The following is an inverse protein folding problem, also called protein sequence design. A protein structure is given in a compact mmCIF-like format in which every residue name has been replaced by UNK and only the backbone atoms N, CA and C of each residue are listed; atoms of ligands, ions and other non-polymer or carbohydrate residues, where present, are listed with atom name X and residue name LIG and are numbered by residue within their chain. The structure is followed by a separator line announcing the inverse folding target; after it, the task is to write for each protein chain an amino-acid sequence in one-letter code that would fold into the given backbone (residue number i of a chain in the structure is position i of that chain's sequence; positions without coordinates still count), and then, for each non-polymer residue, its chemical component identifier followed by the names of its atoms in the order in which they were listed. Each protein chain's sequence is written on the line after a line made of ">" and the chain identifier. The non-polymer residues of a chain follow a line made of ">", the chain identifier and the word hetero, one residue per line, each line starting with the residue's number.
data_IF_623960683901
#
_entry.id   IF_623960683901
#
_cell.length_a   1.000
_cell.length_b   1.000
_cell.length_c   1.000
_cell.angle_alpha   90.00
_cell.angle_beta   90.00
_cell.angle_gamma   90.00
#
_symmetry.space_group_name_H-M   'P 1'
#
loop_
_entity.id
_entity.type
_entity.pdbx_description
1 polymer ?
#
# COMPACT_ATOMS: atom_id res chain seq x y z
N UNK A 1 8.35 -6.11 11.68
CA UNK A 1 9.69 -6.28 12.37
C UNK A 1 10.37 -7.51 12.69
N UNK A 2 11.72 -8.29 12.76
CA UNK A 2 12.10 -9.69 12.84
C UNK A 2 12.92 -9.27 14.04
N UNK A 3 12.37 -10.72 15.20
CA UNK A 3 12.82 -10.56 16.57
C UNK A 3 13.96 -11.49 16.12
N UNK A 4 15.67 -10.77 16.26
CA UNK A 4 16.82 -12.15 16.19
C UNK A 4 16.52 -13.19 16.76
N UNK A 5 15.71 -13.09 18.26
CA UNK A 5 15.92 -13.72 18.62
C UNK A 5 14.87 -15.42 18.27
N UNK A 6 13.79 -15.82 17.49
CA UNK A 6 13.47 -16.41 17.02
C UNK A 6 14.16 -17.40 16.11
N UNK A 7 13.67 -18.16 15.32
CA UNK A 7 14.34 -19.10 14.85
C UNK A 7 14.57 -19.19 13.65
N UNK A 8 15.75 -19.25 12.78
CA UNK A 8 16.35 -18.81 12.09
C UNK A 8 15.50 -19.17 10.69
N UNK A 9 14.59 -20.49 10.86
CA UNK A 9 13.62 -20.43 9.67
C UNK A 9 12.34 -19.95 9.89
N UNK A 10 11.91 -19.44 10.96
CA UNK A 10 11.12 -18.37 10.91
C UNK A 10 11.42 -16.82 10.40
N UNK A 11 12.58 -16.83 10.83
CA UNK A 11 13.28 -15.13 10.42
C UNK A 11 13.07 -15.30 8.64
N UNK A 12 13.22 -16.75 8.00
CA UNK A 12 13.48 -16.60 6.80
C UNK A 12 11.81 -16.77 6.13
N UNK A 13 11.31 -17.27 6.81
CA UNK A 13 9.83 -17.49 6.64
C UNK A 13 9.34 -15.70 6.32
N UNK A 14 9.28 -15.31 7.43
CA UNK A 14 9.28 -13.59 7.76
C UNK A 14 9.65 -12.86 6.33
N UNK A 15 11.00 -13.12 6.42
CA UNK A 15 11.30 -12.54 4.72
C UNK A 15 11.05 -12.65 3.87
N UNK A 16 10.43 -14.29 3.52
CA UNK A 16 9.98 -14.51 2.51
C UNK A 16 8.53 -14.06 2.16
N UNK A 17 7.86 -13.68 2.87
CA UNK A 17 6.54 -13.64 2.71
C UNK A 17 5.84 -11.92 3.08
N UNK A 18 7.41 -11.27 3.46
CA UNK A 18 7.12 -9.71 3.35
C UNK A 18 6.46 -9.03 2.43
N UNK A 19 6.00 -8.21 2.76
CA UNK A 19 5.41 -7.17 1.60
C UNK A 19 5.97 -5.86 2.12
N UNK A 20 6.87 -5.40 2.60
CA UNK A 20 7.52 -4.17 2.70
C UNK A 20 8.74 -4.49 2.83
N UNK A 21 9.72 -3.84 1.93
CA UNK A 21 11.01 -3.86 1.43
C UNK A 21 12.44 -3.88 3.05
N UNK A 22 11.69 -2.47 3.41
CA UNK A 22 12.80 -2.13 4.59
C UNK A 22 12.02 -2.88 5.76
N UNK A 23 12.86 -3.69 6.66
CA UNK A 23 12.49 -4.55 7.53
C UNK A 23 13.10 -4.47 9.06
N UNK A 24 12.68 -3.88 10.06
CA UNK A 24 13.34 -3.67 11.28
C UNK A 24 13.47 -5.00 12.38
N UNK A 25 14.60 -4.85 12.42
CA UNK A 25 15.68 -5.75 13.13
C UNK A 25 15.52 -5.56 15.05
N UNK A 26 14.87 -6.48 15.48
CA UNK A 26 14.99 -6.05 16.86
C UNK A 26 15.28 -7.47 17.79
N UNK A 27 16.04 -7.24 18.91
CA UNK A 27 15.88 -7.88 20.03
C UNK A 27 14.44 -8.05 21.64
N UNK A 28 13.81 -9.41 21.15
CA UNK A 28 13.14 -9.52 22.22
C UNK A 28 11.94 -8.47 22.06
N UNK A 29 12.29 -7.05 22.32
CA UNK A 29 11.42 -6.14 21.89
C UNK A 29 11.73 -5.23 20.93
N UNK A 30 11.04 -4.42 20.26
CA UNK A 30 10.48 -3.42 19.23
C UNK A 30 11.60 -2.06 19.85
N UNK A 31 11.94 -1.87 21.19
CA UNK A 31 12.78 -0.69 21.42
C UNK A 31 14.60 -1.22 21.14
N UNK A 32 14.67 -2.34 21.35
CA UNK A 32 15.92 -2.64 21.18
C UNK A 32 16.36 -3.29 19.50
N UNK A 33 15.75 -2.06 18.67
CA UNK A 33 16.36 -2.00 17.20
C UNK A 33 17.99 -2.73 17.18
N UNK A 34 18.27 -3.18 16.62
CA UNK A 34 19.77 -3.75 15.89
C UNK A 34 20.11 -3.11 14.54
N UNK A 35 18.99 -3.29 13.65
CA UNK A 35 19.37 -3.04 12.33
C UNK A 35 17.98 -2.65 12.00
N UNK A 36 18.54 -2.32 10.52
CA UNK A 36 17.35 -2.56 9.58
C UNK A 36 17.47 -3.01 8.40
N UNK A 37 17.08 -4.28 8.23
CA UNK A 37 17.33 -4.81 6.80
C UNK A 37 16.47 -4.57 5.65
N UNK A 38 17.27 -4.43 4.70
CA UNK A 38 16.65 -4.19 2.98
C UNK A 38 16.75 -5.61 2.95
N UNK A 39 15.39 -6.10 2.05
CA UNK A 39 14.93 -7.30 1.41
C UNK A 39 15.68 -7.38 0.17
N UNK A 40 16.56 -6.59 -0.60
CA UNK A 40 17.66 -6.70 -1.30
C UNK A 40 19.07 -7.31 -1.18
N UNK A 41 19.19 -6.81 0.17
CA UNK A 41 20.60 -7.51 0.96
C UNK A 41 20.50 -8.70 1.13
N UNK A 42 19.36 -9.64 1.26
CA UNK A 42 18.68 -11.01 1.47
C UNK A 42 19.23 -11.53 0.29
N UNK A 43 19.58 -11.43 -0.80
CA UNK A 43 20.25 -11.99 -2.50
C UNK A 43 21.55 -11.98 -1.61
N UNK A 44 22.53 -11.65 -1.41
CA UNK A 44 23.82 -12.35 -1.04
C UNK A 44 23.94 -13.16 0.07
N UNK A 45 22.78 -13.45 1.10
CA UNK A 45 22.87 -14.10 1.87
C UNK A 45 22.52 -15.85 1.51
N UNK A 46 22.45 -15.88 0.03
CA UNK A 46 22.65 -17.17 -0.91
C UNK A 46 24.02 -17.86 -1.00
N UNK A 47 25.00 -16.88 -1.14
CA UNK A 47 25.98 -17.26 -1.05
C UNK A 47 27.18 -17.87 0.37
N UNK A 48 26.00 -17.81 1.25
CA UNK A 48 26.39 -18.10 2.75
C UNK A 48 26.69 -19.44 3.00
N UNK A 49 27.78 -20.43 3.12
CA UNK A 49 27.86 -21.99 3.24
C UNK A 49 27.08 -22.45 4.23
N UNK A 50 27.45 -21.59 5.10
CA UNK A 50 26.44 -21.88 6.71
C UNK A 50 25.45 -20.75 7.00
N UNK A 51 24.77 -20.33 6.40
CA UNK A 51 23.47 -19.54 6.94
C UNK A 51 23.26 -19.36 8.41
N UNK A 52 23.75 -18.09 9.23
CA UNK A 52 23.15 -18.23 10.90
C UNK A 52 22.42 -16.61 10.77
N UNK A 53 22.62 -16.51 12.11
CA UNK A 53 21.50 -14.91 13.30
C UNK A 53 22.70 -13.83 12.29
N UNK A 54 23.90 -14.22 12.21
CA UNK A 54 25.18 -12.88 12.32
C UNK A 54 25.09 -13.02 10.78
N UNK A 55 25.02 -14.06 9.87
CA UNK A 55 25.20 -13.63 8.62
C UNK A 55 23.60 -12.37 8.08
N UNK A 56 22.56 -12.56 8.88
CA UNK A 56 21.17 -11.70 8.74
C UNK A 56 21.95 -10.48 9.05
N UNK A 57 22.33 -10.25 10.30
CA UNK A 57 22.98 -8.60 10.84
C UNK A 57 23.65 -8.10 10.25
N UNK A 58 24.72 -8.96 9.77
CA UNK A 58 25.49 -8.58 8.75
C UNK A 58 25.20 -7.90 7.82
N UNK A 59 24.14 -7.89 7.07
CA UNK A 59 23.59 -7.44 5.77
C UNK A 59 22.65 -5.95 6.73
N UNK A 60 22.15 -5.75 7.66
CA UNK A 60 21.36 -4.93 8.17
C UNK A 60 22.05 -3.45 8.41
N UNK A 61 21.24 -2.49 7.67
CA UNK A 61 21.82 -0.97 7.96
C UNK A 61 21.46 -0.90 9.31
N UNK A 62 22.78 0.56 10.01
CA UNK A 62 22.70 1.37 10.80
C UNK A 62 20.94 1.76 11.05
N UNK A 63 20.28 1.60 12.11
CA UNK A 63 18.79 2.19 12.44
C UNK A 63 18.97 3.93 12.55
N UNK A 64 18.39 4.83 11.86
CA UNK A 64 18.05 6.04 11.86
C UNK A 64 16.76 6.16 13.00
N UNK A 65 17.05 7.01 13.93
CA UNK A 65 16.00 8.22 15.06
C UNK A 65 15.70 8.91 14.99
N UNK A 66 14.55 9.47 15.10
CA UNK A 66 14.07 10.58 15.33
C UNK A 66 13.15 11.26 16.31
N UNK A 67 13.19 12.41 17.13
CA UNK A 67 11.82 12.55 17.99
C UNK A 67 10.98 12.70 17.15
N UNK A 68 9.57 12.40 17.90
CA UNK A 68 8.67 12.43 17.52
C UNK A 68 7.88 13.88 17.26
N UNK A 69 8.40 15.02 17.85
CA UNK A 69 8.26 16.41 17.66
C UNK A 69 9.08 16.68 16.56
N UNK A 70 9.15 15.75 15.62
CA UNK A 70 9.99 16.20 14.56
C UNK A 70 9.09 16.60 13.25
N UNK A 71 9.34 18.05 12.80
CA UNK A 71 8.38 18.55 11.77
C UNK A 71 8.60 17.68 9.91
N UNK A 72 7.63 17.05 9.67
CA UNK A 72 7.50 16.18 8.28
C UNK A 72 8.54 17.45 7.46
N UNK A 73 8.31 18.44 7.32
CA UNK A 73 9.11 19.02 6.21
C UNK A 73 11.07 19.14 6.20
N UNK A 74 10.96 19.05 7.71
CA UNK A 74 12.24 18.92 8.33
C UNK A 74 12.59 17.29 8.18
N UNK A 75 12.04 16.64 8.27
CA UNK A 75 11.98 14.87 8.04
C UNK A 75 11.95 14.83 6.57
N UNK A 76 11.51 15.21 5.64
CA UNK A 76 11.89 15.24 4.46
C UNK A 76 13.44 15.45 3.92
N UNK A 77 13.47 16.62 4.55
CA UNK A 77 14.98 17.18 4.01
C UNK A 77 16.50 16.31 4.83
N UNK A 78 15.62 15.48 5.54
CA UNK A 78 16.33 14.98 6.35
C UNK A 78 16.80 13.25 5.93
N UNK A 79 15.50 12.99 5.00
CA UNK A 79 15.87 11.96 3.93
C UNK A 79 16.62 12.09 2.65
N UNK A 80 16.28 13.00 1.99
CA UNK A 80 16.70 14.10 0.82
C UNK A 80 18.22 13.79 1.38
N UNK A 81 18.94 14.23 1.89
CA UNK A 81 20.33 14.58 2.47
C UNK A 81 21.24 12.87 3.14
N UNK A 82 20.66 12.66 3.58
CA UNK A 82 21.22 11.13 3.94
C UNK A 82 20.58 9.89 2.95
N UNK A 83 19.89 10.25 2.17
CA UNK A 83 19.43 9.26 1.30
C UNK A 83 19.13 7.84 1.58
N UNK A 84 18.51 8.25 2.74
CA UNK A 84 17.62 7.02 3.79
C UNK A 84 15.75 7.42 3.32
N UNK A 85 15.00 6.62 3.83
CA UNK A 85 14.11 5.96 3.45
C UNK A 85 12.88 5.37 4.32
N UNK A 86 13.46 5.57 5.71
CA UNK A 86 13.09 5.19 7.02
C UNK A 86 13.23 5.41 8.10
N UNK A 87 12.60 5.89 9.07
CA UNK A 87 13.39 6.56 10.49
C UNK A 87 12.58 5.74 11.94
N UNK A 88 13.12 5.44 12.39
CA UNK A 88 12.40 4.77 14.06
C UNK A 88 11.85 6.34 14.79
N UNK A 89 11.10 6.70 15.11
CA UNK A 89 10.47 7.58 15.72
C UNK A 89 10.56 7.28 17.58
N UNK A 90 11.21 8.27 18.38
CA UNK A 90 11.53 8.23 19.64
C UNK A 90 10.36 9.11 20.46
N UNK A 91 10.66 8.71 21.92
CA UNK A 91 10.00 9.72 22.94
C UNK A 91 11.38 10.25 23.67
N UNK A 92 10.73 11.23 24.47
CA UNK A 92 11.75 11.87 25.38
C UNK A 92 12.55 10.74 25.94
N UNK A 93 12.38 9.70 26.20
CA UNK A 93 13.00 8.54 27.12
C UNK A 93 14.11 7.66 26.34
N UNK A 94 14.10 7.72 24.93
CA UNK A 94 14.13 6.69 24.03
C UNK A 94 13.24 5.48 23.39
N UNK A 95 12.32 5.68 24.08
CA UNK A 95 11.48 4.04 24.28
C UNK A 95 10.57 4.05 22.59
N UNK A 96 10.81 3.34 21.45
CA UNK A 96 9.95 3.26 20.28
C UNK A 96 8.75 3.27 19.68
N UNK A 97 8.33 5.00 19.71
CA UNK A 97 6.78 5.16 19.39
C UNK A 97 6.10 4.56 17.92
N UNK A 98 7.01 4.16 17.17
CA UNK A 98 7.20 3.78 15.64
C UNK A 98 7.76 4.21 14.43
N UNK A 99 7.63 3.87 13.54
CA UNK A 99 8.59 4.28 12.38
C UNK A 99 7.65 5.43 11.50
N UNK A 100 8.85 6.07 10.68
CA UNK A 100 7.92 6.94 9.54
C UNK A 100 8.55 6.72 8.15
N UNK A 101 8.21 6.71 7.06
CA UNK A 101 9.20 6.49 5.55
C UNK A 101 8.55 7.80 4.97
N UNK A 102 9.65 7.53 4.10
CA UNK A 102 10.02 8.61 3.04
C UNK A 102 8.42 9.12 1.93
N UNK A 103 7.71 7.33 2.28
CA UNK A 103 6.20 7.12 1.23
C UNK A 103 5.20 8.03 1.93
N UNK A 104 5.04 7.58 3.63
CA UNK A 104 4.09 8.23 4.40
C UNK A 104 4.02 9.83 4.55
N UNK A 105 5.44 10.46 4.20
CA UNK A 105 5.75 11.79 4.07
C UNK A 105 5.26 12.66 2.68
N UNK A 106 5.40 11.93 1.53
CA UNK A 106 5.03 12.23 0.43
C UNK A 106 3.72 12.26 0.41
N UNK A 107 2.50 11.12 0.97
CA UNK A 107 1.50 10.79 0.82
C UNK A 107 0.89 11.98 1.80
N UNK A 108 1.39 12.24 2.77
CA UNK A 108 0.64 13.52 3.31
C UNK A 108 0.69 14.87 3.07
N UNK A 109 1.78 15.38 2.22
CA UNK A 109 1.71 16.14 1.44
C UNK A 109 1.05 16.09 -0.09
N UNK A 110 0.89 14.98 -0.87
CA UNK A 110 0.45 14.53 -2.23
C UNK A 110 -0.70 14.42 -1.89
N UNK A 111 -1.84 13.66 -1.48
CA UNK A 111 -2.80 12.46 -1.16
C UNK A 111 -2.52 11.56 -1.71
N UNK A 112 -3.26 10.51 -1.50
CA UNK A 112 -3.38 9.01 -1.78
C UNK A 112 -2.03 8.75 -3.14
N UNK A 113 -1.02 8.47 -2.66
CA UNK A 113 -0.12 8.04 -3.43
C UNK A 113 -0.11 6.38 -3.10
N UNK A 114 -0.96 5.86 -3.69
CA UNK A 114 -1.59 4.62 -3.85
C UNK A 114 -0.24 3.62 -4.72
N UNK A 115 0.68 2.92 -4.26
CA UNK A 115 1.91 1.98 -4.48
C UNK A 115 1.96 0.64 -3.69
N UNK A 116 0.92 0.61 -2.77
CA UNK A 116 0.69 -0.30 -1.96
C UNK A 116 -0.33 -1.26 -2.53
N UNK A 117 -0.24 -2.13 -2.87
CA UNK A 117 -0.97 -3.58 -3.70
C UNK A 117 -1.96 -4.17 -2.92
N UNK A 118 -1.91 -3.37 -1.34
CA UNK A 118 -2.80 -4.48 -0.54
C UNK A 118 -3.61 -3.39 0.12
N UNK A 119 -3.59 -2.02 -0.43
CA UNK A 119 -4.32 -0.81 -0.04
C UNK A 119 -5.48 -1.18 -1.34
N UNK A 120 -5.27 -1.06 -2.56
CA UNK A 120 -6.04 -1.62 -4.11
C UNK A 120 -6.88 -2.85 -3.96
N UNK A 121 -6.55 -3.45 -3.16
CA UNK A 121 -7.92 -4.72 -3.05
C UNK A 121 -9.23 -4.19 -1.78
N UNK A 122 -8.64 -3.45 -0.79
CA UNK A 122 -10.05 -2.94 -0.43
C UNK A 122 -11.02 -2.20 -1.04
N UNK A 123 -11.19 -2.01 -2.10
CA UNK A 123 -11.96 -0.82 -2.81
C UNK A 123 -12.32 -2.25 -4.38
N UNK A 124 -12.01 -3.31 -3.88
CA UNK A 124 -12.73 -4.21 -5.65
C UNK A 124 -12.93 -5.39 -4.67
N UNK A 125 -14.43 -5.53 -4.34
CA UNK A 125 -14.90 -6.79 -3.78
C UNK A 125 -15.74 -7.83 -4.76
N UNK A 126 -15.69 -8.89 -4.99
CA UNK A 126 -16.31 -9.71 -5.82
C UNK A 126 -17.50 -10.25 -4.76
N UNK A 127 -18.86 -9.88 -5.11
CA UNK A 127 -20.22 -10.37 -4.84
C UNK A 127 -20.30 -11.92 -5.79
N UNK A 128 -19.80 -12.20 -6.67
CA UNK A 128 -20.23 -13.55 -6.99
C UNK A 128 -20.68 -13.36 -8.67
N UNK A 129 -20.15 -14.38 -8.84
CA UNK A 129 -20.74 -14.23 -10.79
C UNK A 129 -20.11 -13.37 -11.74
N UNK A 130 -18.77 -12.98 -11.38
CA UNK A 130 -18.51 -11.84 -12.33
C UNK A 130 -19.24 -10.56 -11.97
N UNK A 131 -19.78 -10.38 -10.73
CA UNK A 131 -19.97 -9.07 -10.05
C UNK A 131 -19.24 -8.58 -9.24
N UNK A 132 -18.58 -7.30 -9.12
CA UNK A 132 -17.75 -6.82 -8.40
C UNK A 132 -18.75 -5.61 -7.79
N UNK A 133 -18.67 -5.50 -6.79
CA UNK A 133 -18.69 -3.92 -6.05
C UNK A 133 -17.01 -3.22 -5.85
N UNK A 134 -17.16 -2.37 -6.24
CA UNK A 134 -16.00 -1.02 -6.45
C UNK A 134 -16.24 -0.23 -5.78
N UNK A 135 -15.12 0.52 -5.13
CA UNK A 135 -15.40 2.17 -4.38
C UNK A 135 -14.96 2.90 -5.47
N UNK A 136 -15.45 3.85 -5.70
CA UNK A 136 -15.56 5.40 -6.20
C UNK A 136 -14.01 6.00 -5.98
N UNK A 137 -13.34 5.77 -5.60
CA UNK A 137 -12.05 6.15 -5.05
C UNK A 137 -11.29 5.62 -5.95
N UNK A 138 -10.88 3.93 -6.33
CA UNK A 138 -10.53 3.34 -6.88
C UNK A 138 -9.96 3.83 -8.29
N UNK A 139 -8.77 3.55 -8.23
CA UNK A 139 -7.72 3.91 -9.43
C UNK A 139 -8.27 3.02 -10.76
N UNK A 140 -8.69 4.03 -11.97
CA UNK A 140 -8.86 3.23 -13.09
C UNK A 140 -7.98 2.14 -13.32
N UNK A 141 -6.30 2.92 -12.98
CA UNK A 141 -5.28 1.62 -13.68
C UNK A 141 -5.33 0.67 -12.89
N UNK A 142 -5.82 0.92 -11.62
CA UNK A 142 -5.72 -1.01 -10.37
C UNK A 142 -6.91 -1.53 -10.63
N UNK A 143 -8.35 -1.65 -11.50
CA UNK A 143 -9.62 -1.74 -11.85
C UNK A 143 -9.20 -2.77 -13.00
N UNK A 144 -8.28 -2.27 -13.93
CA UNK A 144 -7.51 -2.64 -15.12
C UNK A 144 -7.05 -3.69 -14.55
N UNK A 145 -6.01 -3.83 -13.77
CA UNK A 145 -4.98 -4.38 -13.46
C UNK A 145 -5.43 -5.69 -12.65
N UNK A 146 -6.53 -5.45 -11.71
CA UNK A 146 -6.70 -6.19 -10.94
C UNK A 146 -8.16 -7.14 -11.62
N UNK A 147 -9.35 -6.60 -12.29
CA UNK A 147 -10.03 -7.37 -12.81
C UNK A 147 -9.51 -8.27 -13.95
N UNK A 148 -8.36 -7.85 -15.27
CA UNK A 148 -7.96 -8.04 -16.38
C UNK A 148 -8.77 -7.34 -17.28
N UNK A 149 -9.14 -5.25 -17.20
CA UNK A 149 -10.44 -4.71 -17.46
C UNK A 149 -9.60 -4.11 -18.35
N UNK A 150 -10.19 -3.22 -19.33
CA UNK A 150 -9.92 -2.39 -20.01
C UNK A 150 -10.53 -0.62 -20.21
N UNK A 151 -11.43 -0.67 -19.14
CA UNK A 151 -11.91 0.90 -18.87
C UNK A 151 -10.80 2.18 -19.22
N UNK A 152 -11.37 3.45 -20.28
CA UNK A 152 -10.39 3.86 -20.32
C UNK A 152 -9.79 5.10 -18.93
N UNK A 153 -8.26 5.31 -19.42
CA UNK A 153 -7.78 5.75 -17.97
C UNK A 153 -6.89 7.09 -18.70
N UNK A 154 -6.97 7.36 -19.67
CA UNK A 154 -6.55 8.52 -20.32
C UNK A 154 -7.00 9.90 -19.57
N UNK A 155 -8.50 10.26 -19.64
CA UNK A 155 -8.51 11.43 -18.82
C UNK A 155 -8.85 10.86 -17.33
N UNK A 156 -9.73 11.00 -16.52
CA UNK A 156 -10.18 10.43 -15.06
C UNK A 156 -8.95 9.63 -14.71
N UNK A 157 -9.03 9.52 -13.24
CA UNK A 157 -7.76 8.44 -13.05
C UNK A 157 -8.77 7.89 -11.52
N UNK A 158 -9.83 8.31 -11.41
CA UNK A 158 -10.55 7.08 -10.44
C UNK A 158 -12.22 6.54 -11.07
N UNK A 159 -12.74 5.90 -10.37
CA UNK A 159 -13.66 5.70 -10.99
C UNK A 159 -15.00 6.25 -10.87
N UNK A 160 -15.31 7.36 -9.70
CA UNK A 160 -16.02 8.31 -9.91
C UNK A 160 -15.78 9.56 -10.70
N UNK A 161 -14.45 9.80 -10.83
CA UNK A 161 -13.92 10.75 -12.03
C UNK A 161 -14.35 10.34 -13.30
N UNK A 162 -13.90 8.96 -13.75
CA UNK A 162 -14.82 8.64 -15.01
C UNK A 162 -15.78 8.43 -15.02
N UNK A 163 -17.27 7.83 -14.41
CA UNK A 163 -18.64 8.33 -14.30
C UNK A 163 -19.17 9.37 -14.21
N UNK A 164 -18.57 10.71 -13.04
CA UNK A 164 -19.13 12.00 -13.54
C UNK A 164 -18.47 12.85 -14.84
N UNK A 165 -17.67 12.31 -15.25
CA UNK A 165 -17.12 12.97 -16.71
C UNK A 165 -18.17 12.31 -17.96
N UNK A 166 -18.46 10.92 -17.82
CA UNK A 166 -19.84 10.30 -18.58
C UNK A 166 -20.80 10.99 -17.83
N UNK A 167 -21.48 10.85 -17.03
CA UNK A 167 -23.13 11.09 -16.45
C UNK A 167 -23.01 12.88 -16.69
N UNK A 168 -21.87 13.89 -16.61
CA UNK A 168 -22.11 15.19 -16.67
C UNK A 168 -22.43 15.97 -15.57
N UNK A 169 -22.56 15.12 -14.63
CA UNK A 169 -23.75 15.35 -13.76
C UNK A 169 -23.51 14.15 -12.28
N UNK A 170 -23.85 14.54 -11.07
CA UNK A 170 -23.94 13.07 -10.02
C UNK A 170 -25.35 12.85 -9.56
N UNK A 171 -25.75 11.77 -10.31
CA UNK A 171 -26.83 11.45 -10.20
C UNK A 171 -27.65 11.72 -8.70
N UNK A 172 -28.86 11.84 -8.61
CA UNK A 172 -29.14 11.96 -7.44
C UNK A 172 -30.27 10.57 -6.93
N UNK A 173 -29.93 9.57 -7.87
CA UNK A 173 -30.89 8.41 -7.77
C UNK A 173 -29.76 7.30 -8.17
N UNK A 174 -29.99 6.06 -8.05
CA UNK A 174 -29.24 4.75 -8.71
C UNK A 174 -29.68 5.20 -9.89
N UNK A 175 -28.41 5.00 -11.15
CA UNK A 175 -28.23 5.02 -11.92
C UNK A 175 -27.26 3.98 -12.56
N UNK A 176 -27.76 3.31 -13.80
CA UNK A 176 -26.87 2.02 -14.52
C UNK A 176 -26.52 2.85 -15.61
N UNK A 177 -25.10 2.71 -16.15
CA UNK A 177 -25.09 3.10 -17.23
C UNK A 177 -23.59 1.66 -17.95
N UNK A 178 -23.44 1.89 -19.06
CA UNK A 178 -22.61 1.00 -20.18
C UNK A 178 -21.44 1.80 -20.33
N UNK A 179 -20.20 1.37 -20.41
CA UNK A 179 -19.31 1.99 -20.47
C UNK A 179 -18.00 0.76 -21.02
N UNK A 180 -17.29 0.73 -22.35
CA UNK A 180 -16.67 0.12 -22.52
C UNK A 180 -16.48 -1.54 -22.38
N UNK A 181 -17.77 -2.17 -22.66
CA UNK A 181 -18.17 -3.10 -22.58
C UNK A 181 -18.68 -3.94 -21.17
N UNK A 182 -18.71 -2.98 -20.18
CA UNK A 182 -18.75 -2.92 -18.80
C UNK A 182 -20.36 -1.81 -18.34
N UNK A 183 -20.90 -2.88 -17.36
CA UNK A 183 -22.07 -2.06 -16.60
C UNK A 183 -21.41 -1.40 -15.59
N UNK A 184 -22.08 -0.53 -15.06
CA UNK A 184 -21.60 0.14 -13.98
C UNK A 184 -23.26 0.54 -12.90
N UNK A 185 -23.28 0.05 -11.96
CA UNK A 185 -24.47 0.31 -11.15
C UNK A 185 -24.16 1.53 -9.65
N UNK A 186 -24.55 2.69 -9.96
CA UNK A 186 -24.30 3.55 -9.16
C UNK A 186 -25.19 3.19 -7.96
N UNK A 187 -24.71 2.45 -6.72
CA UNK A 187 -25.14 1.99 -5.33
C UNK A 187 -25.11 2.95 -4.55
N UNK A 188 -24.26 4.05 -4.21
CA UNK A 188 -23.76 4.99 -3.19
C UNK A 188 -23.50 6.13 -3.62
N UNK A 189 -24.16 7.26 -3.27
CA UNK A 189 -23.81 8.54 -3.60
C UNK A 189 -23.80 9.15 -1.98
N UNK A 190 -22.61 9.86 -1.61
CA UNK A 190 -22.41 11.07 -0.76
C UNK A 190 -21.58 11.83 -0.84
N UNK A 191 -21.91 13.14 -0.39
CA UNK A 191 -21.55 14.31 -0.88
C UNK A 191 -21.08 14.74 -1.76
N UNK A 192 -21.99 14.45 -3.10
CA UNK A 192 -21.65 14.44 -4.29
C UNK A 192 -20.76 13.92 -4.91
N UNK A 193 -20.25 12.70 -3.95
CA UNK A 193 -19.14 11.73 -4.13
C UNK A 193 -19.73 10.08 -4.77
N UNK A 194 -19.85 9.43 -6.41
CA UNK A 194 -19.64 8.70 -5.97
C UNK A 194 -18.66 7.63 -5.14
N UNK A 195 -19.55 6.58 -4.06
CA UNK A 195 -18.41 6.02 -3.38
C UNK A 195 -18.91 4.62 -3.44
N UNK A 196 -19.42 3.73 -4.19
CA UNK A 196 -19.92 2.64 -4.41
C UNK A 196 -20.51 2.20 -5.81
N UNK A 197 -20.19 1.43 -6.50
CA UNK A 197 -20.44 1.11 -7.98
C UNK A 197 -20.62 -0.25 -8.01
N UNK A 198 -21.94 -0.79 -8.55
CA UNK A 198 -21.76 -2.24 -9.25
C UNK A 198 -21.52 -2.57 -10.46
N UNK A 199 -20.46 -3.40 -10.37
CA UNK A 199 -19.74 -3.42 -12.00
C UNK A 199 -19.93 -4.57 -12.32
N UNK A 200 -19.96 -5.20 -13.80
CA UNK A 200 -19.93 -6.71 -14.56
C UNK A 200 -19.49 -6.16 -15.91
N UNK A 201 -19.02 -7.49 -16.69
CA UNK A 201 -19.14 -7.54 -17.93
C UNK A 201 -20.44 -7.72 -18.73
N UNK A 202 -20.42 -6.80 -19.95
CA UNK A 202 -21.86 -6.48 -20.48
C UNK A 202 -22.45 -8.20 -21.20
N UNK A 203 -21.39 -8.69 -21.29
CA UNK A 203 -21.22 -10.24 -21.92
C UNK A 203 -21.59 -11.28 -20.89
N UNK A 204 -21.58 -10.90 -19.57
CA UNK A 204 -22.43 -11.54 -18.21
C UNK A 204 -23.17 -11.22 -17.50
N UNK A 205 -24.10 -10.69 -17.94
CA UNK A 205 -25.26 -10.40 -17.32
C UNK A 205 -25.50 -11.18 -16.46
N UNK A 206 -25.97 -10.94 -15.17
CA UNK A 206 -26.78 -11.45 -13.71
C UNK A 206 -27.98 -11.93 -14.13
N UNK A 207 -28.62 -13.34 -14.47
CA UNK A 207 -29.95 -13.81 -14.92
C UNK A 207 -30.34 -13.10 -13.50
N UNK A 208 -31.67 -12.56 -14.18
CA UNK A 208 -32.43 -11.51 -12.95
C UNK A 208 -33.35 -12.64 -12.23
#
# INVERSE_FOLDING_TARGET
>A
GLDIEDDIDDILQQIGSAQHTLLPMYKQKIDNIIGILHLRSVGKLIQVEKLNKASIIQETMEPYFIPESTPLHTQLFNFQNKKLRMAMVVDEYGAVQGLVTLEDILEEIVGEFTTDLAASNKEIHEQGEGVFLIGGSASIRDINRILSWDLDSSGAKTLNGLLTEILQSIPDFAVGIELDGYYAEIVQVKDKVIRTVKMWKSDSAPVA
#
